data_IF_578333969777
#
_entry.id   IF_578333969777
#
_cell.length_a   1.000
_cell.length_b   1.000
_cell.length_c   1.000
_cell.angle_alpha   90.00
_cell.angle_beta   90.00
_cell.angle_gamma   90.00
#
_symmetry.space_group_name_H-M   'P 1'
#
loop_
_entity.id
_entity.type
_entity.pdbx_description
1 polymer ?
#
# COMPACT_ATOMS: atom_id res chain seq x y z
N UNK A 1 1.62 8.08 -18.76
CA UNK A 1 2.60 7.37 -18.09
C UNK A 1 3.47 7.61 -17.50
N UNK A 2 3.19 8.85 -16.70
CA UNK A 2 5.08 9.30 -16.07
C UNK A 2 4.67 9.24 -14.25
N UNK A 3 3.80 8.84 -13.76
CA UNK A 3 3.32 9.06 -11.94
C UNK A 3 4.04 7.90 -11.05
N UNK A 4 4.88 6.60 -11.99
CA UNK A 4 4.94 5.60 -11.81
C UNK A 4 6.49 5.73 -11.26
N UNK A 5 6.96 6.52 -12.36
CA UNK A 5 8.93 6.37 -12.02
C UNK A 5 9.90 7.11 -10.98
N UNK A 6 8.55 8.08 -10.27
CA UNK A 6 9.21 8.33 -8.83
C UNK A 6 8.34 7.87 -7.84
N UNK A 7 7.93 6.57 -7.87
CA UNK A 7 7.11 5.87 -6.70
C UNK A 7 8.93 4.65 -5.79
N UNK A 8 8.77 5.51 -5.20
CA UNK A 8 9.80 5.39 -4.60
C UNK A 8 8.90 3.94 -3.05
N UNK A 9 9.70 3.28 -3.20
CA UNK A 9 9.36 1.93 -1.55
C UNK A 9 9.33 2.58 -0.65
N UNK A 10 8.45 2.44 0.06
CA UNK A 10 7.85 3.46 1.55
C UNK A 10 7.36 1.87 2.55
N UNK A 11 7.54 1.99 3.52
CA UNK A 11 7.08 1.25 4.41
C UNK A 11 5.56 1.26 5.31
N UNK A 12 4.98 0.37 4.86
CA UNK A 12 3.57 0.74 5.50
C UNK A 12 3.13 -0.16 6.65
N UNK A 13 2.43 -0.14 7.98
CA UNK A 13 1.85 -0.77 8.79
C UNK A 13 0.24 -1.06 8.03
N UNK A 14 0.04 -2.11 8.23
CA UNK A 14 -1.45 -2.99 7.92
C UNK A 14 -2.31 -3.64 8.56
N UNK A 15 -3.45 -3.07 9.44
CA UNK A 15 -4.19 -4.18 10.01
C UNK A 15 -5.18 -4.82 9.04
N UNK A 16 -5.43 -6.12 8.94
CA UNK A 16 -6.33 -6.76 8.41
C UNK A 16 -7.81 -6.58 8.60
N UNK A 17 -8.53 -6.04 8.23
CA UNK A 17 -9.89 -5.70 8.48
C UNK A 17 -10.19 -7.07 9.15
N UNK A 18 -10.22 -8.35 8.18
CA UNK A 18 -11.19 -9.25 9.04
C UNK A 18 -10.58 -10.04 10.39
N UNK A 19 -9.03 -9.95 10.67
CA UNK A 19 -8.54 -11.01 11.47
C UNK A 19 -7.58 -10.31 12.66
N UNK A 20 -7.83 -8.94 12.45
CA UNK A 20 -7.02 -7.68 13.20
C UNK A 20 -5.64 -8.03 13.64
N UNK A 21 -5.05 -8.96 11.97
CA UNK A 21 -3.41 -9.25 11.99
C UNK A 21 -2.66 -8.10 11.45
N UNK A 22 -1.69 -7.56 12.31
CA UNK A 22 -1.20 -6.29 11.85
C UNK A 22 0.17 -6.65 11.20
N UNK A 23 0.90 -6.17 10.54
CA UNK A 23 1.80 -6.25 9.38
C UNK A 23 2.44 -4.94 9.21
N UNK A 24 4.08 -5.28 8.78
CA UNK A 24 4.81 -4.46 8.25
C UNK A 24 5.30 -4.57 6.90
N UNK A 25 4.83 -3.66 6.14
CA UNK A 25 5.31 -4.22 4.72
C UNK A 25 5.60 -3.24 3.91
N UNK A 26 6.85 -3.65 2.67
CA UNK A 26 7.11 -2.10 2.35
C UNK A 26 6.45 -2.47 0.45
N UNK A 27 5.73 -1.38 0.94
CA UNK A 27 5.10 -0.90 -0.48
C UNK A 27 5.76 -0.14 -1.51
N UNK A 28 5.47 -0.92 -2.97
CA UNK A 28 6.41 -0.62 -4.24
C UNK A 28 4.98 -0.43 -5.22
N UNK A 29 5.69 -0.45 -6.60
CA UNK A 29 4.77 -0.25 -7.36
C UNK A 29 4.10 -0.96 -8.00
N UNK A 30 4.79 -2.22 -8.14
CA UNK A 30 3.89 -3.53 -8.48
C UNK A 30 2.81 -4.19 -7.74
N UNK A 31 2.78 -3.57 -6.10
CA UNK A 31 1.75 -4.04 -5.07
C UNK A 31 0.01 -2.77 -5.78
N UNK A 32 0.54 -2.00 -6.60
CA UNK A 32 -0.95 -1.64 -7.44
C UNK A 32 -1.54 -2.73 -8.85
N UNK A 33 -0.56 -3.45 -8.76
CA UNK A 33 -1.21 -4.65 -9.77
C UNK A 33 -1.57 -5.55 -9.07
N UNK A 34 -0.82 -6.03 -8.36
CA UNK A 34 -0.64 -7.78 -7.85
C UNK A 34 -1.65 -7.97 -6.86
N UNK A 35 -2.39 -8.37 -6.12
CA UNK A 35 -3.31 -9.00 -5.10
C UNK A 35 -2.43 -9.20 -3.79
N UNK A 36 -2.59 -8.70 -2.89
CA UNK A 36 -2.38 -8.99 -1.42
C UNK A 36 -3.12 -9.72 -0.57
N UNK A 37 -2.55 -10.75 0.23
CA UNK A 37 -3.52 -11.77 0.80
C UNK A 37 -2.76 -11.11 2.21
N UNK A 38 -3.95 -11.59 3.15
CA UNK A 38 -2.94 -11.52 4.82
C UNK A 38 -2.95 -12.99 4.70
N UNK A 39 -1.66 -12.43 5.21
CA UNK A 39 -0.77 -14.36 5.72
C UNK A 39 -1.66 -15.27 6.79
N UNK A 40 -2.52 -14.44 7.69
CA UNK A 40 -2.94 -14.93 9.16
C UNK A 40 -4.27 -15.96 8.16
N UNK A 41 -5.18 -15.06 7.41
CA UNK A 41 -6.72 -15.50 7.22
C UNK A 41 -6.61 -15.49 5.74
N UNK A 42 -5.82 -15.50 4.89
CA UNK A 42 -6.49 -15.41 3.34
C UNK A 42 -6.77 -14.49 2.90
N UNK A 43 -7.36 -13.36 4.00
CA UNK A 43 -8.20 -12.14 3.40
C UNK A 43 -7.83 -11.46 1.96
N UNK A 44 -8.31 -10.64 1.59
CA UNK A 44 -7.90 -10.35 0.45
C UNK A 44 -7.73 -8.76 0.58
N UNK A 45 -6.23 -8.15 1.41
CA UNK A 45 -6.41 -6.47 1.55
C UNK A 45 -5.15 -5.98 0.11
N UNK A 46 -5.83 -6.09 -1.18
CA UNK A 46 -5.73 -4.76 -2.10
C UNK A 46 -6.06 -4.00 -2.06
N UNK A 47 -6.60 -3.83 -1.34
CA UNK A 47 -7.84 -2.26 -1.47
C UNK A 47 -7.48 -1.52 -0.26
N UNK A 48 -6.97 -1.97 0.73
CA UNK A 48 -6.72 -0.92 1.86
C UNK A 48 -4.93 -1.13 1.44
N UNK A 49 -4.01 -1.69 0.45
CA UNK A 49 -2.75 -1.53 0.40
C UNK A 49 -3.10 -0.31 -0.97
N UNK A 50 -3.99 -0.38 -2.25
CA UNK A 50 -4.23 0.52 -2.81
C UNK A 50 -4.23 2.01 -2.42
N UNK A 51 -5.10 1.76 -0.88
CA UNK A 51 -5.66 3.15 -0.74
C UNK A 51 -4.44 3.66 0.05
N UNK A 52 -3.61 3.07 0.78
CA UNK A 52 -2.55 3.60 1.57
C UNK A 52 -1.37 4.37 0.43
N UNK A 53 -1.34 3.53 -0.53
CA UNK A 53 -0.34 3.65 -2.26
C UNK A 53 -0.67 5.52 -2.41
N UNK A 54 -2.05 5.73 -2.60
CA UNK A 54 -2.85 7.03 -3.17
C UNK A 54 -2.76 7.63 -2.06
N UNK A 55 -2.55 7.38 -0.77
CA UNK A 55 -2.45 8.50 0.22
C UNK A 55 -1.16 9.05 0.55
N UNK A 56 0.32 8.18 0.32
CA UNK A 56 2.08 8.28 0.13
C UNK A 56 1.75 9.51 -0.98
N UNK A 57 1.42 9.03 -2.19
CA UNK A 57 1.51 9.89 -3.72
C UNK A 57 0.85 11.30 -3.17
N UNK A 58 -0.48 11.48 -2.68
CA UNK A 58 -1.15 12.84 -2.10
C UNK A 58 -0.30 12.66 -1.29
N UNK A 59 0.54 12.84 -0.30
CA UNK A 59 0.72 13.64 1.01
C UNK A 59 2.31 13.98 0.43
N UNK A 60 2.98 13.12 -0.68
CA UNK A 60 4.19 13.64 -1.54
C UNK A 60 4.13 14.32 -2.43
N UNK A 61 3.01 14.82 -3.28
CA UNK A 61 2.46 15.78 -3.86
C UNK A 61 2.27 16.94 -3.22
N UNK A 62 1.67 17.09 -1.97
CA UNK A 62 1.02 18.21 -0.58
C UNK A 62 2.72 19.05 -0.53
N UNK A 63 3.51 18.34 -0.51
CA UNK A 63 5.13 18.56 0.37
C UNK A 63 5.64 19.64 -0.60
N UNK A 64 5.32 19.30 -2.10
CA UNK A 64 6.02 19.94 -3.32
C UNK A 64 5.30 21.21 -3.21
N UNK A 65 4.10 21.55 -3.12
CA UNK A 65 3.10 22.50 -3.38
C UNK A 65 2.79 23.84 -1.94
#
# INVERSE_FOLDING_TARGET
>A
MGQLEDFKPFRADIECSQCHYQMAIMLQPVHMEIPIQCPSCGHNLTFIIRKSIRQHLKEALAVFG
#
